data_IF_287286312851
#
_entry.id   IF_287286312851
#
_cell.length_a   1.000
_cell.length_b   1.000
_cell.length_c   1.000
_cell.angle_alpha   90.00
_cell.angle_beta   90.00
_cell.angle_gamma   90.00
#
_symmetry.space_group_name_H-M   'P 1'
#
loop_
_entity.id
_entity.type
_entity.pdbx_description
1 polymer ?
#
# COMPACT_ATOMS: atom_id res chain seq x y z
N UNK A 1 10.98 -9.81 16.40
CA UNK A 1 11.95 -11.00 16.91
C UNK A 1 12.94 -11.00 16.49
N UNK A 2 14.00 -11.00 16.71
CA UNK A 2 15.42 -11.18 16.56
C UNK A 2 16.12 -12.56 15.70
N UNK A 3 14.96 -13.78 15.94
CA UNK A 3 15.67 -14.83 15.54
C UNK A 3 15.05 -14.49 13.51
N UNK A 4 13.75 -14.03 13.24
CA UNK A 4 13.21 -13.70 12.03
C UNK A 4 14.42 -12.87 11.58
N UNK A 5 14.90 -11.58 11.89
CA UNK A 5 16.21 -10.87 11.58
C UNK A 5 17.48 -11.63 11.04
N UNK A 6 17.67 -12.20 12.34
CA UNK A 6 18.97 -13.60 11.52
C UNK A 6 18.59 -14.54 10.48
N UNK A 7 16.76 -15.20 10.46
CA UNK A 7 16.97 -15.85 9.58
C UNK A 7 16.54 -14.72 7.80
N UNK A 8 16.31 -13.52 8.15
CA UNK A 8 15.93 -12.68 7.02
C UNK A 8 17.53 -12.12 6.62
N UNK A 9 18.40 -12.07 7.25
CA UNK A 9 19.67 -11.70 6.68
C UNK A 9 20.59 -12.61 6.05
N UNK A 10 20.36 -13.95 6.65
CA UNK A 10 20.79 -15.34 6.45
C UNK A 10 20.22 -15.70 4.70
N UNK A 11 19.06 -15.27 4.71
CA UNK A 11 18.69 -15.65 3.22
C UNK A 11 18.92 -15.03 1.88
N UNK A 12 19.13 -13.41 2.72
CA UNK A 12 19.67 -12.50 1.54
C UNK A 12 20.63 -12.24 1.43
N UNK A 13 22.06 -13.64 2.03
CA UNK A 13 23.23 -13.72 1.82
C UNK A 13 24.31 -12.30 1.53
N UNK A 14 23.21 -11.47 1.43
CA UNK A 14 24.53 -9.73 1.19
C UNK A 14 24.73 -9.51 2.58
N UNK A 15 26.46 -9.06 2.24
CA UNK A 15 27.05 -8.15 3.30
C UNK A 15 26.51 -6.74 3.93
N UNK A 16 25.47 -6.34 2.99
CA UNK A 16 25.59 -4.79 2.59
C UNK A 16 24.15 -5.03 3.61
N UNK A 17 22.96 -5.87 3.73
CA UNK A 17 22.07 -6.02 4.36
C UNK A 17 22.47 -5.93 6.16
N UNK A 18 22.00 -4.64 6.69
CA UNK A 18 21.99 -4.61 8.06
C UNK A 18 20.66 -4.62 9.41
N UNK A 19 20.34 -5.42 10.01
CA UNK A 19 19.22 -5.67 10.90
C UNK A 19 19.34 -5.00 11.87
N UNK A 20 17.92 -4.39 12.09
CA UNK A 20 18.30 -3.49 13.82
C UNK A 20 16.66 -4.28 14.83
N UNK A 21 16.47 -4.61 15.24
CA UNK A 21 15.46 -4.74 16.03
C UNK A 21 15.01 -3.30 16.26
N UNK A 22 13.77 -3.01 16.19
CA UNK A 22 12.80 -1.71 16.68
C UNK A 22 11.32 -1.83 16.54
N UNK A 23 10.74 -0.68 17.11
CA UNK A 23 9.51 -0.75 17.36
C UNK A 23 9.69 0.35 16.09
N UNK A 24 8.46 0.08 15.18
CA UNK A 24 8.49 1.18 14.29
C UNK A 24 7.09 2.13 14.48
N UNK A 25 6.68 2.28 15.90
CA UNK A 25 6.19 2.72 16.91
C UNK A 25 6.64 4.36 17.81
N UNK A 26 7.85 3.68 17.90
CA UNK A 26 9.19 4.61 18.86
C UNK A 26 9.62 5.29 17.76
N UNK A 27 8.82 6.66 17.60
CA UNK A 27 9.39 7.72 16.99
C UNK A 27 10.90 8.15 16.88
N UNK A 28 11.33 8.09 17.86
CA UNK A 28 12.86 8.66 18.16
C UNK A 28 13.78 7.42 17.59
N UNK A 29 13.36 6.27 18.04
CA UNK A 29 14.26 5.01 17.14
C UNK A 29 14.40 5.50 15.88
N UNK A 30 13.44 5.35 15.39
CA UNK A 30 13.15 5.39 14.37
C UNK A 30 13.93 6.81 13.58
N UNK A 31 13.76 8.08 13.89
CA UNK A 31 14.10 8.98 13.61
C UNK A 31 16.18 8.84 13.57
N UNK A 32 16.75 7.84 14.50
CA UNK A 32 17.68 7.84 14.37
C UNK A 32 18.45 6.97 13.64
N UNK A 33 17.41 5.52 12.96
CA UNK A 33 17.42 4.74 11.95
C UNK A 33 17.98 5.37 10.68
N UNK A 34 16.83 6.25 10.59
CA UNK A 34 16.64 7.11 9.35
C UNK A 34 17.85 7.98 8.63
N UNK A 35 18.16 8.87 9.85
CA UNK A 35 19.27 9.60 9.49
C UNK A 35 20.29 9.46 8.56
N UNK A 36 20.66 8.04 8.76
CA UNK A 36 22.12 8.11 7.80
C UNK A 36 21.72 6.99 6.35
N UNK A 37 19.83 6.93 6.10
CA UNK A 37 19.65 6.57 4.85
C UNK A 37 18.96 8.04 3.62
N UNK A 38 18.95 7.70 2.57
CA UNK A 38 19.11 8.29 1.49
C UNK A 38 17.30 8.00 1.21
N UNK A 39 16.85 6.79 1.85
CA UNK A 39 15.47 6.50 1.49
C UNK A 39 14.76 5.85 2.06
N UNK A 40 13.92 6.16 3.08
CA UNK A 40 13.05 4.69 3.68
C UNK A 40 11.88 4.07 3.14
N UNK A 41 11.45 2.70 3.33
CA UNK A 41 10.49 2.18 2.31
C UNK A 41 9.65 1.87 3.96
N UNK A 42 8.37 2.23 4.24
CA UNK A 42 7.66 1.19 5.21
C UNK A 42 6.67 1.03 4.61
N UNK A 43 6.72 -0.82 5.50
CA UNK A 43 6.25 -2.08 4.77
C UNK A 43 5.18 -2.72 6.07
N UNK A 44 5.04 -1.75 7.45
CA UNK A 44 4.47 -1.92 8.41
C UNK A 44 2.91 -1.18 8.41
N UNK A 45 2.15 -1.56 9.24
CA UNK A 45 0.70 -1.28 9.02
C UNK A 45 0.72 0.56 9.04
N UNK A 46 -0.19 0.75 8.47
CA UNK A 46 -0.54 2.20 7.92
C UNK A 46 -1.01 3.05 9.05
N UNK A 47 -1.29 2.82 9.89
CA UNK A 47 -1.48 3.86 10.83
C UNK A 47 -0.02 4.59 11.42
N UNK A 48 1.15 3.93 11.28
CA UNK A 48 2.36 3.95 11.52
C UNK A 48 2.93 4.93 10.31
N UNK A 49 2.32 5.05 9.22
CA UNK A 49 3.05 5.79 8.19
C UNK A 49 2.91 7.14 8.45
N UNK A 50 2.14 7.74 9.08
CA UNK A 50 2.22 9.22 9.10
C UNK A 50 3.50 9.88 10.18
N UNK A 51 3.86 9.36 11.29
CA UNK A 51 4.77 9.18 12.11
C UNK A 51 6.25 8.85 11.44
N UNK A 52 6.48 7.91 10.72
CA UNK A 52 7.19 7.70 9.80
C UNK A 52 7.95 8.67 8.73
N UNK A 53 6.45 9.16 8.21
CA UNK A 53 6.89 10.47 6.97
C UNK A 53 7.44 11.31 7.57
N UNK A 54 6.87 11.79 8.84
CA UNK A 54 7.66 12.76 9.95
C UNK A 54 8.78 12.76 10.31
N UNK A 55 8.95 11.95 10.59
CA UNK A 55 10.41 11.57 10.82
C UNK A 55 11.66 11.40 9.82
N UNK A 56 11.29 11.09 8.65
CA UNK A 56 11.55 10.82 7.38
C UNK A 56 12.03 12.15 6.96
N UNK A 57 10.52 13.01 6.82
CA UNK A 57 10.84 14.60 6.72
C UNK A 57 12.12 15.64 7.60
N UNK A 58 11.69 14.85 8.83
CA UNK A 58 13.18 15.59 9.87
C UNK A 58 14.58 15.28 9.58
N UNK A 59 14.55 13.75 9.44
CA UNK A 59 15.94 13.42 8.63
C UNK A 59 16.50 13.68 7.43
N UNK A 60 15.69 14.26 6.82
CA UNK A 60 15.98 14.49 5.22
C UNK A 60 16.14 13.50 4.57
N UNK A 61 15.16 12.65 4.46
CA UNK A 61 14.76 10.78 3.81
C UNK A 61 13.94 10.71 3.41
N UNK A 62 14.67 10.43 1.61
CA UNK A 62 13.22 10.42 1.04
C UNK A 62 12.03 9.57 1.94
N UNK A 63 11.01 9.36 1.83
CA UNK A 63 9.47 8.13 1.83
C UNK A 63 9.07 7.75 1.09
N UNK A 64 8.58 6.07 1.05
CA UNK A 64 7.12 5.99 0.53
C UNK A 64 6.81 4.88 0.80
N UNK A 65 5.62 4.35 1.54
CA UNK A 65 4.74 3.71 2.20
C UNK A 65 3.35 2.80 1.28
N UNK A 66 2.86 1.52 1.58
CA UNK A 66 2.11 1.03 1.08
C UNK A 66 0.46 1.20 0.97
N UNK A 67 0.65 2.19 2.04
CA UNK A 67 -0.61 3.03 2.23
C UNK A 67 -1.30 2.15 2.79
N UNK A 68 -3.14 1.89 2.44
CA UNK A 68 -3.56 1.04 3.57
C UNK A 68 -4.41 2.09 4.02
N UNK A 69 -5.17 3.25 3.70
CA UNK A 69 -6.12 4.34 4.46
C UNK A 69 -6.37 5.68 3.73
N UNK A 70 -6.95 6.16 3.62
CA UNK A 70 -7.49 7.46 2.63
C UNK A 70 -7.01 8.45 3.93
N UNK A 71 -6.86 8.66 4.98
CA UNK A 71 -7.36 9.58 5.57
C UNK A 71 -5.95 9.86 6.24
N UNK A 72 -4.74 8.80 6.76
CA UNK A 72 -4.00 8.59 6.71
C UNK A 72 -2.51 9.45 5.18
N UNK A 73 -2.81 9.24 4.24
CA UNK A 73 -2.53 9.47 2.84
C UNK A 73 -2.69 10.73 2.85
N UNK A 74 -3.84 11.26 3.00
CA UNK A 74 -4.04 12.43 3.11
C UNK A 74 -3.31 13.47 3.88
N UNK A 75 -2.99 12.79 5.18
CA UNK A 75 -1.96 13.49 5.96
C UNK A 75 -0.97 13.64 5.63
N UNK A 76 -0.37 12.91 5.14
CA UNK A 76 0.81 12.65 4.52
C UNK A 76 1.28 13.42 3.31
N UNK A 77 0.57 13.76 2.29
CA UNK A 77 0.32 14.58 1.24
C UNK A 77 -0.15 15.57 1.75
N UNK A 78 -0.45 15.97 2.72
CA UNK A 78 -0.31 17.60 3.77
C UNK A 78 1.32 17.60 4.70
N UNK A 79 2.16 17.10 4.02
CA UNK A 79 3.52 17.00 4.41
C UNK A 79 4.26 17.50 3.43
N UNK A 80 3.10 18.20 1.98
CA UNK A 80 4.20 18.63 1.27
C UNK A 80 4.67 20.03 1.62
N UNK A 81 4.79 20.97 2.33
CA UNK A 81 5.08 21.99 2.32
C UNK A 81 7.09 21.63 3.33
N UNK A 82 6.31 20.91 4.14
CA UNK A 82 7.41 20.66 5.00
C UNK A 82 9.06 19.64 4.15
N UNK A 83 7.99 19.05 3.37
CA UNK A 83 9.03 17.79 2.54
C UNK A 83 9.65 18.82 1.54
N UNK A 84 9.07 19.46 0.96
CA UNK A 84 9.81 20.30 -0.10
C UNK A 84 10.62 21.00 0.50
N UNK A 85 10.37 22.04 1.60
CA UNK A 85 11.50 22.72 2.58
C UNK A 85 12.86 22.05 3.05
N UNK A 86 12.52 20.98 3.33
CA UNK A 86 13.50 19.66 3.89
C UNK A 86 14.45 19.29 2.08
N UNK A 87 13.95 19.12 1.12
CA UNK A 87 14.70 18.78 0.23
C UNK A 87 13.85 17.23 -0.22
N UNK A 88 13.34 16.86 0.70
CA UNK A 88 12.50 15.40 0.18
C UNK A 88 11.20 14.92 -0.22
N UNK A 89 11.12 13.84 -1.17
CA UNK A 89 10.06 13.07 -1.50
C UNK A 89 9.31 12.37 -0.36
N UNK A 90 8.17 12.81 -0.38
CA UNK A 90 6.90 11.35 0.16
C UNK A 90 6.22 10.94 -0.55
N UNK A 91 5.86 9.46 -1.12
CA UNK A 91 4.93 8.76 -1.59
C UNK A 91 4.61 8.16 -0.72
N UNK A 92 3.26 8.48 -1.05
CA UNK A 92 2.04 7.05 -0.05
C UNK A 92 1.57 6.41 -1.24
N UNK A 93 1.02 5.22 -0.71
CA UNK A 93 0.02 4.38 -1.86
C UNK A 93 1.10 3.92 -2.92
N UNK A 94 2.09 3.65 -2.60
CA UNK A 94 3.21 2.77 -3.23
C UNK A 94 3.30 1.21 -3.03
N UNK A 95 1.85 0.60 -2.72
CA UNK A 95 1.49 -1.06 -2.81
C UNK A 95 1.56 -1.32 -4.18
N UNK A 96 0.66 -2.44 -3.99
CA UNK A 96 0.32 -3.43 -5.32
C UNK A 96 -1.08 -2.23 -5.62
N UNK A 97 -2.34 -2.50 -4.46
CA UNK A 97 -3.35 -1.61 -4.59
C UNK A 97 -3.87 -0.92 -3.40
N UNK A 98 -3.58 0.19 -3.41
CA UNK A 98 -3.42 1.07 -4.41
C UNK A 98 -1.79 1.16 -4.95
N UNK A 99 -0.73 1.68 -5.74
CA UNK A 99 0.60 2.23 -5.90
C UNK A 99 0.54 1.43 -7.28
N UNK A 100 0.87 -0.03 -7.83
CA UNK A 100 1.28 0.14 -8.99
C UNK A 100 0.31 -0.75 -10.23
N UNK A 101 -1.39 -0.81 -10.11
CA UNK A 101 -1.97 -0.60 -10.82
C UNK A 101 -2.57 0.85 -11.18
N UNK A 102 -2.21 1.72 -9.96
CA UNK A 102 -2.49 3.19 -10.48
C UNK A 102 -1.44 3.39 -11.96
N UNK A 103 -0.51 3.47 -11.51
CA UNK A 103 0.58 3.50 -12.74
C UNK A 103 0.32 2.96 -13.73
N UNK A 104 -0.27 1.31 -13.76
CA UNK A 104 -0.05 0.55 -14.86
C UNK A 104 -1.11 1.02 -16.21
N UNK A 105 -2.25 1.67 -14.70
CA UNK A 105 -3.83 2.02 -15.92
C UNK A 105 -3.69 3.42 -16.07
N UNK A 106 -2.94 4.18 -15.71
CA UNK A 106 -2.27 5.58 -16.43
C UNK A 106 -1.10 5.02 -17.47
N UNK A 107 -0.21 4.67 -17.39
CA UNK A 107 0.24 4.08 -18.88
C UNK A 107 -0.42 3.76 -19.50
N UNK A 108 -1.61 2.96 -19.60
CA UNK A 108 -2.28 2.29 -20.74
C UNK A 108 -3.11 3.38 -20.84
N UNK A 109 -3.72 4.39 -19.87
CA UNK A 109 -4.77 5.39 -20.72
C UNK A 109 -3.73 6.35 -21.30
N UNK A 110 -2.41 6.93 -20.85
CA UNK A 110 -1.73 7.30 -22.11
C UNK A 110 -1.63 6.97 -23.18
N UNK A 111 -1.60 5.65 -23.29
CA UNK A 111 -1.16 4.82 -25.16
C UNK A 111 -2.25 4.78 -25.59
N UNK A 112 -3.49 5.14 -25.01
CA UNK A 112 -4.87 4.72 -25.80
C UNK A 112 -5.50 6.31 -26.13
N UNK A 113 -5.98 6.23 -27.51
CA UNK A 113 -6.15 7.64 -28.06
C UNK A 113 -7.90 7.99 -27.55
N UNK A 114 -8.86 6.50 -27.15
CA UNK A 114 -9.99 7.21 -26.53
C UNK A 114 -9.73 6.20 -25.52
N UNK A 115 -10.59 6.48 -24.09
CA UNK A 115 -10.62 4.83 -23.11
C UNK A 115 -11.91 5.63 -22.64
N UNK A 116 -13.00 4.37 -22.59
CA UNK A 116 -14.18 4.76 -21.99
C UNK A 116 -14.28 4.28 -20.64
N UNK A 117 -13.51 3.67 -20.60
CA UNK A 117 -13.81 2.49 -19.02
C UNK A 117 -11.87 2.34 -18.43
N UNK A 118 -11.82 2.37 -17.33
CA UNK A 118 -10.88 2.26 -16.71
C UNK A 118 -10.81 0.78 -15.45
N UNK A 119 -10.67 -0.47 -15.35
CA UNK A 119 -11.75 -1.05 -14.31
C UNK A 119 -10.34 -2.17 -14.22
N UNK A 120 -9.80 -1.96 -12.74
CA UNK A 120 -9.24 -2.57 -11.70
C UNK A 120 -9.57 -3.66 -10.90
N UNK A 121 -9.11 -4.59 -10.95
CA UNK A 121 -9.21 -5.69 -10.53
C UNK A 121 -7.87 -6.17 -9.40
N UNK A 122 -8.00 -6.35 -8.26
CA UNK A 122 -7.00 -6.68 -7.45
C UNK A 122 -7.71 -7.99 -6.61
N UNK A 123 -6.63 -8.83 -6.37
CA UNK A 123 -6.86 -10.42 -5.50
C UNK A 123 -5.74 -10.92 -4.73
N UNK A 124 -6.18 -11.13 -3.39
CA UNK A 124 -5.33 -12.19 -2.50
C UNK A 124 -5.35 -13.63 -2.43
N UNK A 125 -5.50 -14.24 -3.31
CA UNK A 125 -6.28 -15.47 -2.79
C UNK A 125 -5.25 -16.58 -2.52
N UNK A 126 -5.42 -17.15 -1.73
CA UNK A 126 -4.51 -18.64 -1.42
C UNK A 126 -4.75 -19.94 -2.48
N UNK A 127 -3.62 -19.97 -2.99
CA UNK A 127 -3.36 -20.98 -4.31
C UNK A 127 -4.45 -22.62 -3.20
N UNK A 128 -4.69 -22.94 -2.45
CA UNK A 128 -5.36 -24.22 -2.08
C UNK A 128 -6.44 -22.86 -0.49
N UNK A 129 -7.38 -22.60 -1.26
CA UNK A 129 -8.76 -22.20 -0.42
C UNK A 129 -9.16 -22.96 0.50
N UNK A 130 -9.09 -22.53 2.04
CA UNK A 130 -9.89 -23.38 3.27
C UNK A 130 -11.10 -22.86 3.59
N UNK A 131 -11.72 -23.51 3.75
CA UNK A 131 -13.43 -22.88 4.77
C UNK A 131 -13.01 -22.46 5.90
N UNK A 132 -13.73 -21.78 6.48
CA UNK A 132 -14.99 -21.53 5.26
C UNK A 132 -14.96 -20.00 4.66
N UNK A 133 -13.27 -18.93 4.67
CA UNK A 133 -13.58 -17.59 4.42
C UNK A 133 -12.56 -18.26 2.38
N UNK A 134 -12.34 -19.36 2.44
CA UNK A 134 -11.47 -19.20 2.00
C UNK A 134 -10.42 -18.10 1.02
N UNK A 135 -10.01 -18.02 2.48
CA UNK A 135 -8.99 -16.49 2.37
C UNK A 135 -8.39 -16.90 3.59
N UNK A 136 -6.91 -16.03 2.92
CA UNK A 136 -5.91 -16.32 3.96
C UNK A 136 -5.09 -14.36 3.65
N UNK A 137 -5.16 -14.02 5.32
CA UNK A 137 -4.59 -12.81 5.40
C UNK A 137 -3.16 -12.64 5.15
N UNK A 138 -2.44 -12.40 4.61
CA UNK A 138 -1.52 -11.81 4.29
C UNK A 138 -0.62 -10.52 4.76
N UNK A 139 -1.89 -9.60 4.91
CA UNK A 139 -0.83 -8.17 5.69
C UNK A 139 -2.05 -7.78 7.10
N UNK A 140 -2.05 -6.31 6.76
CA UNK A 140 -2.72 -5.96 8.34
C UNK A 140 -4.02 -6.46 8.05
N UNK A 141 -4.24 -7.27 9.48
CA UNK A 141 -5.79 -7.44 10.06
C UNK A 141 -6.99 -6.16 9.75
N UNK A 142 -6.63 -5.14 10.24
CA UNK A 142 -7.10 -3.64 10.05
C UNK A 142 -6.74 -3.34 9.04
N UNK A 143 -5.86 -3.34 7.63
CA UNK A 143 -6.20 -2.96 6.41
C UNK A 143 -6.77 -3.75 5.69
N UNK A 144 -7.33 -4.82 5.80
CA UNK A 144 -8.20 -5.91 5.62
C UNK A 144 -9.48 -5.19 5.55
N UNK A 145 -10.06 -4.90 7.33
CA UNK A 145 -10.85 -5.00 7.86
C UNK A 145 -11.85 -3.38 6.90
N UNK A 146 -10.16 -2.36 6.67
CA UNK A 146 -10.48 -1.13 6.36
C UNK A 146 -11.09 -1.17 4.61
N UNK A 147 -10.90 -2.37 3.81
CA UNK A 147 -11.45 -2.67 2.86
C UNK A 147 -12.41 -2.65 2.48
N UNK A 148 -13.33 -3.22 3.28
CA UNK A 148 -14.85 -4.19 3.71
C UNK A 148 -15.69 -3.25 4.34
N UNK A 149 -15.08 -1.92 5.02
CA UNK A 149 -16.24 -0.89 5.42
C UNK A 149 -15.62 0.05 5.23
N UNK A 150 -14.73 0.63 4.44
CA UNK A 150 -14.65 2.05 4.27
C UNK A 150 -15.54 2.11 2.84
N UNK A 151 -16.15 3.24 2.54
CA UNK A 151 -16.33 3.70 0.90
C UNK A 151 -15.33 3.61 -0.25
N UNK A 152 -15.62 3.11 -1.08
CA UNK A 152 -14.61 3.79 -2.18
C UNK A 152 -15.30 4.88 -3.02
N UNK A 153 -14.31 5.53 -3.61
CA UNK A 153 -14.16 6.50 -4.59
C UNK A 153 -13.94 6.36 -6.29
N UNK A 154 -14.63 6.26 -6.69
CA UNK A 154 -14.83 5.89 -8.04
C UNK A 154 -14.63 6.91 -9.24
N UNK A 155 -15.00 7.25 -10.64
CA UNK A 155 -15.36 7.89 -11.25
C UNK A 155 -16.40 7.14 -12.00
N UNK A 156 -17.53 7.45 -11.86
CA UNK A 156 -19.01 7.65 -12.98
C UNK A 156 -18.91 8.55 -13.61
N UNK A 157 -19.02 8.54 -15.09
CA UNK A 157 -19.66 9.67 -15.83
C UNK A 157 -19.13 10.43 -15.89
N UNK A 158 -17.95 10.56 -15.46
CA UNK A 158 -16.66 12.02 -15.34
C UNK A 158 -17.01 12.51 -14.21
N UNK A 159 -17.62 11.92 -13.30
CA UNK A 159 -17.48 12.82 -11.72
C UNK A 159 -17.48 11.26 -10.89
N UNK A 160 -16.80 11.75 -9.89
CA UNK A 160 -16.41 11.38 -8.45
C UNK A 160 -17.52 10.64 -7.77
N UNK A 161 -17.80 9.89 -7.57
CA UNK A 161 -18.79 9.15 -7.16
C UNK A 161 -18.19 8.21 -5.64
N UNK A 162 -19.07 7.95 -4.10
CA UNK A 162 -18.45 7.29 -3.32
C UNK A 162 -19.25 6.14 -3.69
N UNK A 163 -19.17 4.45 -3.47
CA UNK A 163 -19.78 3.95 -3.55
C UNK A 163 -19.56 2.51 -2.21
N UNK A 164 -20.32 2.20 -1.81
CA UNK A 164 -20.04 1.40 -0.35
C UNK A 164 -19.68 0.07 -0.78
N UNK A 165 -19.27 -0.18 0.16
CA UNK A 165 -17.95 -1.55 0.28
C UNK A 165 -19.10 -2.43 -0.36
N UNK A 166 -18.32 -3.61 -0.72
CA UNK A 166 -18.84 -4.70 -1.44
C UNK A 166 -20.09 -4.89 -2.11
N UNK A 167 -20.68 -3.15 -2.56
CA UNK A 167 -21.45 -3.58 -3.89
C UNK A 167 -20.82 -3.66 -4.73
N UNK A 168 -21.98 -3.30 -6.43
CA UNK A 168 -21.68 -3.46 -7.31
C UNK A 168 -20.64 -4.84 -7.92
N UNK A 169 -21.67 -5.92 -7.05
CA UNK A 169 -21.02 -7.71 -6.98
C UNK A 169 -21.32 -7.46 -8.82
N UNK A 170 -19.69 -8.46 -9.22
CA UNK A 170 -20.04 -8.86 -10.89
C UNK A 170 -18.84 -10.19 -10.51
N UNK A 171 -19.57 -11.07 -11.60
CA UNK A 171 -18.55 -12.30 -11.98
C UNK A 171 -17.87 -12.16 -13.05
N UNK A 172 -16.98 -12.54 -13.12
CA UNK A 172 -15.49 -12.80 -13.90
C UNK A 172 -14.84 -13.96 -14.01
N UNK A 173 -14.21 -14.57 -15.32
CA UNK A 173 -13.36 -15.20 -15.64
C UNK A 173 -12.48 -15.09 -15.88
N UNK A 174 -11.21 -15.71 -15.14
CA UNK A 174 -9.62 -15.16 -15.27
C UNK A 174 -9.55 -16.52 -15.75
N UNK A 175 -8.21 -16.91 -16.76
CA UNK A 175 -7.57 -17.78 -17.30
C UNK A 175 -7.19 -18.74 -16.14
N UNK A 176 -7.14 -20.13 -16.55
CA UNK A 176 -6.29 -21.09 -15.70
C UNK A 176 -5.12 -20.18 -15.11
N UNK A 177 -5.02 -20.29 -13.58
CA UNK A 177 -5.52 -21.58 -12.39
C UNK A 177 -7.21 -21.18 -11.59
N UNK A 178 -7.47 -19.40 -12.17
CA UNK A 178 -8.18 -18.82 -11.24
C UNK A 178 -9.50 -19.37 -11.97
N UNK A 179 -10.19 -19.45 -12.80
CA UNK A 179 -11.47 -19.01 -13.51
C UNK A 179 -12.41 -18.43 -12.96
N UNK A 180 -13.53 -18.38 -12.24
CA UNK A 180 -14.45 -18.15 -12.18
C UNK A 180 -14.42 -17.23 -10.50
N UNK A 181 -14.36 -16.05 -10.57
CA UNK A 181 -14.41 -15.28 -9.11
C UNK A 181 -15.49 -14.68 -9.37
N UNK A 182 -16.04 -13.84 -8.03
CA UNK A 182 -16.45 -12.68 -7.93
C UNK A 182 -15.53 -11.57 -7.84
N UNK A 183 -15.98 -10.12 -7.87
CA UNK A 183 -15.36 -9.13 -7.42
C UNK A 183 -16.34 -8.47 -7.21
N UNK A 184 -16.60 -7.20 -6.31
CA UNK A 184 -16.98 -6.01 -5.60
C UNK A 184 -16.19 -4.33 -5.61
N UNK A 185 -16.61 -3.72 -5.08
CA UNK A 185 -15.89 -2.52 -4.82
C UNK A 185 -15.08 -2.51 -3.44
N UNK A 186 -14.34 -2.23 -3.11
CA UNK A 186 -13.09 -1.70 -2.14
C UNK A 186 -12.56 -0.60 -2.47
N UNK A 187 -12.41 -0.15 -0.84
CA UNK A 187 -11.65 1.08 -0.66
C UNK A 187 -9.98 0.96 -1.24
#
# INVERSE_FOLDING_TARGET
>A
EPERLRTLKRALGSPKVKTFKADAGDRQRMTELMKPCDVAVSCVPYFLNLGLARAAVATRTHFCDLGGNNNVVRAELGLSAQARKAGVTVVPDCGLAPGMVSILAADGFSRLERTDAIRIRVGGLPRKPKPPLNYALVFSANGLINEYVEPCLVLRDGKLAWREPLADVEELTFPKPFGKLEAFNTS
#
